data_IF_041334087801
#
_entry.id   IF_041334087801
#
_cell.length_a   1.000
_cell.length_b   1.000
_cell.length_c   1.000
_cell.angle_alpha   90.00
_cell.angle_beta   90.00
_cell.angle_gamma   90.00
#
_symmetry.space_group_name_H-M   'P 1'
#
loop_
_entity.id
_entity.type
_entity.pdbx_description
1 polymer ?
#
# COMPACT_ATOMS: atom_id res chain seq x y z
N UNK A 1 -32.63 11.57 16.35
CA UNK A 1 -31.19 10.90 16.27
C UNK A 1 -31.47 10.04 17.51
N UNK A 2 -30.95 8.84 17.52
CA UNK A 2 -30.33 7.55 18.14
C UNK A 2 -28.76 7.84 18.18
N UNK A 3 -28.35 8.09 19.36
CA UNK A 3 -27.18 8.52 19.68
C UNK A 3 -26.82 6.57 19.48
N UNK A 4 -26.31 6.57 18.51
CA UNK A 4 -25.35 4.93 18.44
C UNK A 4 -24.52 5.14 19.77
N UNK A 5 -24.66 3.83 20.58
CA UNK A 5 -23.39 3.73 21.65
C UNK A 5 -22.48 3.24 20.73
N UNK A 6 -21.48 3.74 20.91
CA UNK A 6 -20.34 3.39 19.97
C UNK A 6 -19.61 2.64 20.97
N UNK A 7 -19.25 0.91 20.11
CA UNK A 7 -18.86 0.24 20.87
C UNK A 7 -17.18 0.47 21.30
N UNK A 8 -17.21 -0.35 22.29
CA UNK A 8 -15.28 -0.30 22.81
C UNK A 8 -14.51 -0.36 21.89
N UNK A 9 -15.13 -1.55 20.76
CA UNK A 9 -14.07 -1.83 19.82
C UNK A 9 -13.96 -0.88 18.40
N UNK A 10 -15.09 -0.17 18.10
CA UNK A 10 -14.94 0.85 17.30
C UNK A 10 -14.39 2.09 17.99
N UNK A 11 -13.90 2.61 19.66
CA UNK A 11 -13.13 3.29 19.95
C UNK A 11 -11.66 3.43 19.97
N UNK A 12 -11.29 2.02 20.17
CA UNK A 12 -9.62 1.24 20.29
C UNK A 12 -8.97 1.68 18.77
N UNK A 13 -10.40 0.84 17.82
CA UNK A 13 -10.13 1.00 16.25
C UNK A 13 -9.92 2.57 15.64
N UNK A 14 -10.55 3.71 16.14
CA UNK A 14 -10.91 4.99 15.63
C UNK A 14 -9.19 5.55 16.32
N UNK A 15 -8.83 5.90 17.39
CA UNK A 15 -7.96 5.99 17.78
C UNK A 15 -6.86 5.10 17.27
N UNK A 16 -6.60 4.37 16.55
CA UNK A 16 -5.63 3.76 16.28
C UNK A 16 -5.63 3.87 14.81
N UNK A 17 -6.39 4.39 14.31
CA UNK A 17 -6.88 5.43 12.91
C UNK A 17 -6.12 6.58 12.88
N UNK A 18 -6.43 7.38 14.11
CA UNK A 18 -5.82 8.95 14.30
C UNK A 18 -4.44 8.78 14.11
N UNK A 19 -3.35 7.62 14.40
CA UNK A 19 -2.41 7.36 14.68
C UNK A 19 -1.85 7.18 13.02
N UNK A 20 -2.14 6.48 11.88
CA UNK A 20 -2.36 5.52 10.77
C UNK A 20 -1.10 6.91 10.02
N UNK A 21 -0.95 8.50 10.56
CA UNK A 21 -0.96 8.97 9.47
C UNK A 21 -0.59 10.42 10.38
N UNK A 22 0.89 10.89 10.09
CA UNK A 22 1.12 12.12 10.39
C UNK A 22 0.34 13.20 10.80
N UNK A 23 0.30 14.08 11.64
CA UNK A 23 -0.56 15.05 11.50
C UNK A 23 -0.03 16.63 11.08
N UNK A 24 -0.27 17.55 10.31
CA UNK A 24 0.17 18.60 9.32
C UNK A 24 0.75 19.20 10.92
N UNK A 25 0.38 19.72 12.11
CA UNK A 25 0.74 19.96 13.33
C UNK A 25 0.97 19.00 14.15
N UNK A 26 2.93 18.69 14.54
CA UNK A 26 2.78 17.57 15.02
C UNK A 26 2.99 17.52 16.55
N UNK A 27 2.37 18.54 17.24
CA UNK A 27 1.75 18.37 18.79
C UNK A 27 0.45 17.59 18.76
N UNK A 28 -0.15 17.63 17.18
CA UNK A 28 -1.42 16.85 17.94
C UNK A 28 -1.21 15.33 18.28
N UNK A 29 -0.52 14.80 17.36
CA UNK A 29 0.05 12.84 18.14
C UNK A 29 0.14 13.49 19.79
N UNK A 30 1.12 14.14 20.17
CA UNK A 30 1.35 14.36 21.51
C UNK A 30 -0.14 14.74 22.45
N UNK A 31 -0.72 15.14 21.67
CA UNK A 31 -2.27 15.98 22.62
C UNK A 31 -3.01 14.63 22.89
N UNK A 32 -3.07 13.71 21.75
CA UNK A 32 -3.85 12.07 21.84
C UNK A 32 -3.40 11.87 22.56
N UNK A 33 -1.93 11.52 22.95
CA UNK A 33 -1.20 10.75 23.69
C UNK A 33 -1.22 11.17 25.02
N UNK A 34 -1.45 12.25 25.52
CA UNK A 34 -1.71 12.96 26.56
C UNK A 34 -3.35 13.01 27.39
N UNK A 35 -4.02 13.20 25.99
CA UNK A 35 -5.52 12.87 26.92
C UNK A 35 -5.53 11.45 27.12
N UNK A 36 -5.05 10.67 26.00
CA UNK A 36 -5.10 9.00 26.54
C UNK A 36 -4.57 8.60 27.92
N UNK A 37 -3.16 9.37 28.58
CA UNK A 37 -2.74 8.64 29.43
C UNK A 37 -3.11 9.51 30.61
N UNK A 38 -4.31 10.70 30.36
CA UNK A 38 -4.41 11.03 31.47
C UNK A 38 -6.14 10.53 32.01
N UNK A 39 -6.58 10.12 31.33
CA UNK A 39 -7.91 8.88 31.03
C UNK A 39 -7.68 7.99 32.13
N UNK A 40 -6.40 7.16 31.65
CA UNK A 40 -5.72 6.17 32.05
C UNK A 40 -5.40 5.97 33.39
N UNK A 41 -4.64 7.14 33.85
CA UNK A 41 -4.49 7.84 35.26
C UNK A 41 -5.36 7.42 36.09
N UNK A 42 -6.74 9.04 35.85
CA UNK A 42 -8.17 8.65 36.39
C UNK A 42 -8.89 7.27 36.56
N UNK A 43 -8.78 6.74 35.45
CA UNK A 43 -9.19 5.35 36.00
C UNK A 43 -8.56 4.68 36.49
N UNK A 44 -7.50 4.75 37.08
CA UNK A 44 -6.48 3.74 38.16
C UNK A 44 -6.94 4.28 39.21
N UNK A 45 -7.48 5.96 39.69
CA UNK A 45 -7.47 6.45 41.02
C UNK A 45 -9.31 6.13 40.82
N UNK A 46 -9.73 6.07 40.36
CA UNK A 46 -10.97 6.34 40.42
C UNK A 46 -11.62 4.84 40.82
N UNK A 47 -12.95 4.82 41.54
CA UNK A 47 -13.62 3.59 42.08
C UNK A 47 -14.60 2.96 40.84
N UNK A 48 -14.75 3.37 39.88
CA UNK A 48 -15.97 2.86 39.06
C UNK A 48 -14.45 2.50 37.33
N UNK A 49 -15.67 1.18 37.32
CA UNK A 49 -15.30 0.84 35.77
C UNK A 49 -15.21 1.76 34.36
N UNK A 50 -14.19 2.75 33.94
CA UNK A 50 -13.87 3.61 33.10
C UNK A 50 -13.55 2.91 32.17
N UNK A 51 -14.37 2.59 30.50
CA UNK A 51 -13.64 2.81 29.28
C UNK A 51 -12.72 3.68 28.89
N UNK A 52 -11.51 3.34 29.19
CA UNK A 52 -10.22 4.67 29.05
C UNK A 52 -10.32 5.01 27.24
N UNK A 53 -11.04 3.78 26.06
CA UNK A 53 -10.93 3.96 24.99
C UNK A 53 -11.80 5.18 24.65
N UNK A 54 -13.28 4.64 25.20
CA UNK A 54 -14.47 5.58 24.38
C UNK A 54 -14.11 6.82 25.45
N UNK A 55 -13.69 7.32 26.83
CA UNK A 55 -13.66 8.43 27.47
C UNK A 55 -11.99 9.54 26.74
N UNK A 56 -11.25 8.51 26.14
CA UNK A 56 -10.52 9.78 25.89
C UNK A 56 -10.64 9.93 24.42
N UNK A 57 -11.35 9.41 23.60
CA UNK A 57 -12.74 9.49 22.30
C UNK A 57 -13.83 10.69 22.48
N UNK A 58 -14.33 10.86 23.74
CA UNK A 58 -14.91 11.76 23.70
C UNK A 58 -14.32 13.24 24.44
N UNK A 59 -13.01 13.14 24.72
CA UNK A 59 -12.35 14.61 25.35
C UNK A 59 -11.87 14.69 23.40
N UNK A 60 -11.37 13.96 23.13
CA UNK A 60 -10.89 14.39 21.56
C UNK A 60 -12.09 15.37 20.71
N UNK A 61 -13.27 14.38 21.20
CA UNK A 61 -14.44 15.11 20.20
C UNK A 61 -14.95 16.13 20.96
N UNK A 62 -14.82 16.64 22.20
CA UNK A 62 -14.57 17.85 22.77
C UNK A 62 -13.47 19.29 22.43
N UNK A 63 -12.45 18.68 22.42
CA UNK A 63 -11.39 19.35 21.63
C UNK A 63 -11.09 19.43 20.13
N UNK A 64 -11.75 19.00 19.34
CA UNK A 64 -12.12 18.81 17.81
C UNK A 64 -13.08 20.34 17.65
N UNK A 65 -14.34 20.14 18.82
CA UNK A 65 -15.14 21.07 18.78
C UNK A 65 -15.06 22.58 18.97
N UNK A 66 -13.65 22.18 19.70
CA UNK A 66 -13.15 23.33 20.46
C UNK A 66 -12.98 24.47 19.33
N UNK A 67 -11.65 25.80 19.86
CA UNK A 67 -11.49 26.93 18.83
C UNK A 67 -9.65 26.72 18.95
N UNK A 68 -9.09 25.39 19.68
CA UNK A 68 -8.02 25.16 19.79
C UNK A 68 -7.06 25.15 18.76
N UNK A 69 -5.91 24.95 18.66
CA UNK A 69 -5.11 25.28 17.40
C UNK A 69 -4.83 23.38 17.17
N UNK A 70 -4.94 23.15 16.28
CA UNK A 70 -5.12 21.67 15.27
C UNK A 70 -6.38 21.03 15.61
N UNK A 71 -7.27 21.88 16.02
CA UNK A 71 -9.13 20.85 16.35
C UNK A 71 -9.69 21.07 15.51
N UNK A 72 -9.56 21.69 14.01
CA UNK A 72 -10.14 21.41 12.91
C UNK A 72 -9.27 20.43 11.84
N UNK A 73 -7.96 20.07 12.27
CA UNK A 73 -7.29 19.04 11.48
C UNK A 73 -7.84 17.80 12.26
N UNK A 74 -7.67 17.58 13.60
CA UNK A 74 -8.17 16.60 14.87
C UNK A 74 -9.70 16.39 13.72
N UNK A 75 -10.80 17.50 13.82
CA UNK A 75 -11.81 17.13 13.25
C UNK A 75 -12.19 16.39 12.09
N UNK A 76 -11.60 16.77 11.40
CA UNK A 76 -11.47 16.10 9.83
C UNK A 76 -11.02 14.69 10.15
N UNK A 77 -9.79 14.41 10.84
CA UNK A 77 -9.36 13.35 10.77
C UNK A 77 -10.75 11.83 11.77
N UNK A 78 -11.20 12.61 12.31
CA UNK A 78 -12.15 12.24 13.20
C UNK A 78 -13.42 11.74 12.38
N UNK A 79 -13.74 12.69 11.50
CA UNK A 79 -14.54 12.28 10.58
C UNK A 79 -14.37 11.34 9.54
N UNK A 80 -13.20 11.52 8.86
CA UNK A 80 -12.81 10.39 7.74
C UNK A 80 -12.63 9.64 8.36
N UNK A 81 -12.39 9.11 9.80
CA UNK A 81 -11.82 7.76 10.34
C UNK A 81 -13.68 7.14 11.04
N UNK A 82 -14.28 7.88 11.06
CA UNK A 82 -15.77 7.32 11.33
C UNK A 82 -16.57 6.57 9.94
N UNK A 83 -16.33 7.34 8.74
CA UNK A 83 -16.42 7.24 7.69
C UNK A 83 -16.35 6.11 7.71
N UNK A 84 -14.67 5.90 7.07
CA UNK A 84 -13.78 4.86 7.55
C UNK A 84 -14.31 3.64 8.12
N UNK A 85 -14.33 3.54 9.29
CA UNK A 85 -15.29 2.84 9.87
C UNK A 85 -16.89 2.08 9.39
N UNK A 86 -17.25 3.18 9.40
CA UNK A 86 -19.06 2.70 8.50
C UNK A 86 -18.96 2.01 7.50
N UNK A 87 -17.79 2.73 6.31
CA UNK A 87 -18.04 1.91 5.18
C UNK A 87 -17.14 0.68 5.16
N UNK A 88 -16.40 0.63 5.69
CA UNK A 88 -15.53 -0.90 5.44
C UNK A 88 -15.92 -1.75 6.83
N UNK A 89 -16.58 -2.75 6.24
CA UNK A 89 -18.11 -3.83 7.11
C UNK A 89 -17.29 -5.11 7.35
N UNK A 90 -16.44 -5.50 5.91
CA UNK A 90 -15.90 -6.78 5.78
C UNK A 90 -14.72 -6.50 6.25
N UNK A 91 -14.30 -7.84 6.40
CA UNK A 91 -12.37 -8.40 6.50
C UNK A 91 -11.53 -8.40 6.06
N UNK A 92 -12.36 -9.07 4.81
CA UNK A 92 -11.63 -9.33 3.03
C UNK A 92 -11.89 -8.03 1.90
N UNK A 93 -11.19 -7.42 1.07
CA UNK A 93 -11.28 -7.05 -0.17
C UNK A 93 -10.99 -7.72 -1.29
N UNK A 94 -11.28 -7.70 -2.75
CA UNK A 94 -10.72 -7.38 -3.57
C UNK A 94 -10.56 -6.45 -4.16
N UNK A 95 -9.04 -6.01 -4.43
CA UNK A 95 -8.82 -4.44 -5.16
C UNK A 95 -9.03 -4.75 -6.68
N UNK A 96 -9.93 -3.91 -7.77
CA UNK A 96 -9.87 -4.23 -8.52
C UNK A 96 -9.79 -2.62 -9.33
N UNK A 97 -8.89 -2.47 -10.18
CA UNK A 97 -8.25 -0.92 -10.72
C UNK A 97 -8.61 -0.70 -11.81
N UNK A 98 -9.60 0.61 -11.75
CA UNK A 98 -10.44 1.08 -12.81
C UNK A 98 -9.71 1.77 -13.56
N UNK A 99 -9.96 2.18 -14.87
CA UNK A 99 -9.13 2.95 -15.78
C UNK A 99 -7.67 2.87 -16.40
N UNK A 100 -7.66 4.11 -17.53
CA UNK A 100 -6.89 3.92 -18.29
C UNK A 100 -5.55 3.41 -18.04
N UNK A 101 -5.01 1.89 -17.54
CA UNK A 101 -3.90 1.59 -17.43
C UNK A 101 -4.14 0.56 -16.12
N UNK A 102 -4.77 -0.18 -15.58
CA UNK A 102 -5.38 -1.29 -15.51
C UNK A 102 -4.51 -2.57 -16.91
N UNK A 103 -3.24 -2.49 -16.72
CA UNK A 103 -2.22 -3.44 -17.17
C UNK A 103 -2.83 -4.61 -16.07
N UNK A 104 -3.58 -5.47 -15.83
CA UNK A 104 -3.39 -7.22 -15.33
C UNK A 104 -3.56 -6.69 -14.61
N UNK A 105 -3.43 -5.86 -13.11
CA UNK A 105 -3.28 -6.10 -12.17
C UNK A 105 -3.64 -6.90 -11.31
N UNK A 106 -2.55 -7.63 -10.90
CA UNK A 106 -3.27 -9.36 -9.83
C UNK A 106 -4.12 -8.99 -8.98
N UNK A 107 -5.44 -9.91 -8.46
CA UNK A 107 -6.00 -9.93 -8.01
C UNK A 107 -5.70 -9.84 -6.57
N UNK A 108 -5.41 -8.09 -6.29
CA UNK A 108 -4.83 -8.53 -4.55
C UNK A 108 -5.78 -8.10 -3.43
N UNK A 109 -5.82 -8.77 -2.27
CA UNK A 109 -6.83 -8.78 -1.47
C UNK A 109 -6.03 -7.94 0.13
N UNK A 110 -6.84 -7.21 0.04
CA UNK A 110 -6.62 -6.04 0.89
C UNK A 110 -7.30 -6.02 2.48
N UNK A 111 -6.65 -6.41 3.55
CA UNK A 111 -7.49 -7.01 4.93
C UNK A 111 -8.50 -5.79 5.36
N UNK A 112 -9.32 -5.83 6.09
CA UNK A 112 -9.62 -4.37 6.79
C UNK A 112 -8.96 -3.56 7.13
N UNK A 113 -7.99 -3.84 8.31
CA UNK A 113 -6.97 -2.92 8.57
C UNK A 113 -6.35 -1.93 7.88
N UNK A 114 -5.72 -2.92 6.58
CA UNK A 114 -5.71 -2.17 5.44
C UNK A 114 -6.21 -1.05 4.67
N UNK A 115 -7.08 -1.38 4.46
CA UNK A 115 -8.56 -0.38 3.93
C UNK A 115 -9.21 0.81 4.51
N UNK A 116 -9.05 0.15 5.97
CA UNK A 116 -9.28 1.46 6.98
C UNK A 116 -8.71 2.28 6.84
N UNK A 117 -7.03 2.14 6.88
CA UNK A 117 -6.32 3.09 6.75
C UNK A 117 -6.01 3.76 5.60
N UNK A 118 -6.27 3.32 4.28
CA UNK A 118 -6.67 3.37 3.23
C UNK A 118 -7.51 5.09 2.93
N UNK A 119 -8.58 3.96 3.41
CA UNK A 119 -10.19 4.64 3.23
C UNK A 119 -9.99 6.73 4.09
N UNK A 120 -9.23 5.97 5.17
CA UNK A 120 -9.26 7.03 6.84
C UNK A 120 -7.84 8.45 6.28
N UNK A 121 -7.19 7.70 5.32
CA UNK A 121 -6.00 8.88 4.99
C UNK A 121 -6.95 9.57 3.67
N UNK A 122 -6.96 8.54 2.77
CA UNK A 122 -8.00 9.76 1.42
C UNK A 122 -8.77 10.86 1.72
N UNK A 123 -9.66 10.52 2.89
CA UNK A 123 -10.30 11.19 3.24
C UNK A 123 -11.98 10.79 3.09
N UNK A 124 -13.10 10.95 3.75
CA UNK A 124 -14.40 10.73 3.34
C UNK A 124 -15.03 11.45 2.06
N UNK A 125 -14.50 12.56 1.74
CA UNK A 125 -14.68 13.24 0.49
C UNK A 125 -14.59 12.17 -1.43
N UNK A 126 -13.71 10.90 -0.77
CA UNK A 126 -13.24 10.49 -2.04
C UNK A 126 -13.43 9.13 -1.73
N UNK A 127 -14.09 8.46 -0.79
CA UNK A 127 -14.62 7.09 -0.09
C UNK A 127 -16.22 6.86 -0.53
N UNK A 128 -16.21 6.26 -1.44
CA UNK A 128 -17.88 5.79 -1.46
C UNK A 128 -17.95 4.58 -1.25
N UNK A 129 -19.32 4.41 -0.43
CA UNK A 129 -19.48 2.30 -0.20
C UNK A 129 -20.95 2.60 -1.13
N UNK A 130 -20.69 1.31 -1.60
CA UNK A 130 -22.09 0.81 -2.29
C UNK A 130 -23.10 0.31 -1.38
N UNK A 131 -24.08 -0.62 -1.84
CA UNK A 131 -25.28 -0.88 -1.01
C UNK A 131 -24.71 -2.55 -0.94
N UNK A 132 -23.70 -2.75 -1.29
CA UNK A 132 -23.46 -4.37 -1.34
C UNK A 132 -22.15 -4.69 -0.09
N UNK A 133 -21.78 -3.33 0.07
CA UNK A 133 -20.86 -3.46 1.01
C UNK A 133 -19.33 -3.63 -0.04
N UNK A 134 -19.28 -2.93 -1.23
CA UNK A 134 -18.26 -2.46 -2.38
C UNK A 134 -17.62 -1.10 -1.79
N UNK A 135 -16.59 -1.09 -1.88
CA UNK A 135 -16.52 0.32 -1.53
C UNK A 135 -15.09 1.00 -2.70
N UNK A 136 -15.20 2.09 -3.17
CA UNK A 136 -14.83 3.00 -4.35
C UNK A 136 -13.98 3.96 -3.45
N UNK A 137 -12.78 4.20 -3.78
CA UNK A 137 -11.75 5.12 -3.88
C UNK A 137 -11.33 5.68 -4.91
N UNK A 138 -11.43 6.83 -4.84
CA UNK A 138 -10.88 8.01 -6.10
C UNK A 138 -9.55 8.22 -5.93
N UNK A 139 -8.76 8.20 -6.99
CA UNK A 139 -7.56 8.63 -6.47
C UNK A 139 -7.09 9.73 -7.24
N UNK A 140 -6.38 11.17 -7.28
CA UNK A 140 -6.08 12.07 -8.11
C UNK A 140 -5.26 11.40 -9.10
N UNK A 141 -5.87 11.26 -10.15
CA UNK A 141 -4.65 10.99 -11.75
C UNK A 141 -4.70 9.55 -11.87
N UNK A 142 -4.93 8.50 -11.18
CA UNK A 142 -4.73 7.51 -11.06
C UNK A 142 -5.78 6.05 -11.29
N UNK A 143 -6.96 7.11 -11.90
CA UNK A 143 -8.34 6.23 -11.80
C UNK A 143 -8.82 5.64 -10.22
N UNK A 144 -10.24 5.14 -10.56
CA UNK A 144 -10.84 4.78 -9.57
C UNK A 144 -10.11 3.46 -9.01
N UNK A 145 -9.90 3.14 -7.78
CA UNK A 145 -9.88 1.44 -7.14
C UNK A 145 -11.10 0.88 -6.53
N UNK A 146 -11.67 0.35 -6.97
CA UNK A 146 -13.10 -0.45 -6.56
C UNK A 146 -12.31 -1.87 -5.13
N UNK A 147 -13.23 -1.77 -4.06
CA UNK A 147 -12.64 -3.01 -3.68
C UNK A 147 -14.42 -3.83 -3.24
N UNK A 148 -14.36 -4.97 -3.64
CA UNK A 148 -15.09 -5.58 -3.34
C UNK A 148 -15.05 -6.76 -2.24
N UNK A 149 -16.18 -7.17 -1.15
CA UNK A 149 -16.08 -7.71 -0.32
C UNK A 149 -16.08 -9.25 -0.50
N UNK A 150 -15.22 -10.20 -0.53
CA UNK A 150 -14.84 -11.26 -0.26
C UNK A 150 -15.09 -12.37 0.92
N UNK A 151 -15.19 -13.84 0.81
CA UNK A 151 -15.20 -14.39 1.84
C UNK A 151 -13.60 -15.06 2.13
N UNK A 152 -13.45 -15.70 3.52
CA UNK A 152 -12.54 -16.03 3.99
C UNK A 152 -11.61 -16.98 3.40
N UNK A 153 -12.80 -17.43 2.37
CA UNK A 153 -12.27 -18.96 1.71
C UNK A 153 -11.42 -18.02 0.15
N UNK A 154 -12.29 -17.60 0.03
CA UNK A 154 -11.75 -16.82 -1.40
C UNK A 154 -10.64 -16.13 -0.87
N UNK A 155 -10.72 -14.95 -0.25
CA UNK A 155 -9.57 -14.39 0.11
C UNK A 155 -7.96 -15.20 0.43
N UNK A 156 -8.16 -16.38 0.87
CA UNK A 156 -7.07 -17.55 1.21
C UNK A 156 -6.79 -18.49 0.17
N UNK A 157 -7.41 -18.08 -0.73
CA UNK A 157 -7.49 -18.82 -2.05
C UNK A 157 -6.67 -17.90 -3.13
N UNK A 158 -6.97 -17.04 -3.05
CA UNK A 158 -6.56 -15.89 -3.74
C UNK A 158 -5.05 -15.36 -3.11
N UNK A 159 -4.56 -15.51 -2.00
CA UNK A 159 -3.86 -14.78 -1.34
C UNK A 159 -2.18 -16.46 -1.54
N UNK A 160 -3.25 -17.37 -1.39
CA UNK A 160 -2.15 -18.74 -2.43
C UNK A 160 -2.09 -18.67 -3.41
N UNK A 161 -2.95 -18.71 -4.51
CA UNK A 161 -2.22 -18.54 -5.99
C UNK A 161 -1.05 -17.09 -6.32
N UNK A 162 -1.59 -15.90 -5.40
CA UNK A 162 -0.84 -14.97 -5.19
C UNK A 162 0.62 -15.27 -5.05
N UNK A 163 0.66 -16.12 -4.23
CA UNK A 163 1.89 -16.40 -3.28
C UNK A 163 2.78 -17.28 -4.21
N UNK A 164 2.09 -18.63 -5.12
CA UNK A 164 2.79 -19.10 -6.01
C UNK A 164 3.17 -18.52 -6.67
N UNK A 165 2.56 -17.39 -7.35
CA UNK A 165 3.15 -17.13 -9.09
C UNK A 165 3.78 -15.47 -8.22
N UNK A 166 3.88 -15.51 -7.00
CA UNK A 166 5.33 -14.51 -6.61
C UNK A 166 6.87 -15.61 -6.60
N UNK A 167 6.56 -16.59 -6.01
CA UNK A 167 7.45 -17.69 -5.50
C UNK A 167 8.25 -18.02 -7.21
N UNK A 168 7.05 -18.34 -8.08
CA UNK A 168 7.54 -18.52 -9.66
C UNK A 168 8.06 -17.60 -10.05
N UNK A 169 8.40 -16.25 -10.05
CA UNK A 169 8.88 -15.16 -10.53
C UNK A 169 9.87 -14.91 -10.14
N UNK A 170 10.11 -14.73 -8.74
CA UNK A 170 11.44 -15.01 -7.86
C UNK A 170 12.56 -16.18 -8.36
N UNK A 171 11.59 -17.58 -8.84
CA UNK A 171 12.39 -18.81 -9.40
C UNK A 171 12.89 -18.13 -10.91
N UNK A 172 11.88 -17.21 -11.51
CA UNK A 172 12.09 -16.61 -12.53
C UNK A 172 13.54 -15.50 -12.61
N UNK A 173 13.28 -14.78 -12.21
CA UNK A 173 14.17 -13.86 -11.86
C UNK A 173 15.82 -14.37 -11.27
N UNK A 174 15.69 -15.27 -10.47
CA UNK A 174 17.01 -15.63 -10.26
C UNK A 174 17.36 -16.63 -10.83
N UNK A 175 17.02 -17.48 -12.25
CA UNK A 175 17.69 -18.24 -13.20
C UNK A 175 17.68 -17.24 -14.28
N UNK A 176 17.25 -16.17 -14.61
CA UNK A 176 17.76 -15.05 -15.17
C UNK A 176 18.70 -14.47 -15.52
N UNK A 177 18.86 -13.91 -14.10
CA UNK A 177 20.37 -13.42 -13.53
C UNK A 177 21.33 -14.74 -13.37
N UNK A 178 21.08 -16.09 -13.10
CA UNK A 178 22.31 -17.01 -13.16
C UNK A 178 22.23 -17.00 -14.62
N UNK A 179 21.80 -16.86 -15.42
CA UNK A 179 22.26 -17.03 -16.90
C UNK A 179 23.02 -16.22 -17.28
N UNK A 180 22.02 -14.90 -17.39
CA UNK A 180 23.08 -13.65 -17.69
C UNK A 180 24.21 -13.19 -17.27
N UNK A 181 24.42 -13.49 -15.64
CA UNK A 181 25.71 -13.43 -15.38
C UNK A 181 27.05 -14.59 -15.99
N UNK A 182 26.58 -15.46 -16.66
CA UNK A 182 27.53 -16.34 -17.35
C UNK A 182 28.48 -15.29 -18.54
N UNK A 183 27.81 -14.29 -18.97
CA UNK A 183 27.62 -13.69 -20.27
C UNK A 183 28.09 -12.32 -20.27
N UNK A 184 27.48 -11.67 -19.07
CA UNK A 184 26.99 -10.03 -19.07
C UNK A 184 27.99 -9.69 -17.30
N UNK A 185 28.05 -8.29 -17.04
CA UNK A 185 28.50 -7.86 -16.21
C UNK A 185 27.49 -7.54 -15.27
N UNK A 186 26.74 -8.32 -14.23
CA UNK A 186 25.70 -7.50 -13.53
C UNK A 186 25.75 -6.65 -12.59
N UNK A 187 25.31 -5.82 -12.56
CA UNK A 187 25.18 -4.93 -11.14
C UNK A 187 24.65 -5.39 -10.25
N UNK A 188 25.02 -4.45 -9.18
CA UNK A 188 24.69 -4.84 -7.42
C UNK A 188 24.32 -3.31 -7.03
N UNK A 189 23.20 -3.84 -6.59
CA UNK A 189 22.13 -2.92 -5.80
C UNK A 189 22.57 -2.40 -4.64
N UNK A 190 23.66 -2.79 -4.16
CA UNK A 190 24.40 -2.30 -2.83
C UNK A 190 25.85 -1.95 -3.21
N UNK A 191 26.01 -1.38 -3.97
CA UNK A 191 27.08 -0.81 -4.64
C UNK A 191 26.76 -0.14 -6.06
N UNK A 192 26.56 1.46 -5.54
CA UNK A 192 26.20 2.66 -6.70
C UNK A 192 27.36 2.74 -7.61
N UNK A 193 28.49 2.41 -7.44
CA UNK A 193 29.56 2.32 -8.24
C UNK A 193 29.73 1.54 -9.24
N UNK A 194 28.64 0.22 -9.40
CA UNK A 194 28.71 -0.78 -10.16
C UNK A 194 27.95 0.03 -11.75
N UNK A 195 28.69 -0.80 -12.68
CA UNK A 195 27.57 -0.74 -14.19
C UNK A 195 27.21 -2.05 -14.97
N UNK A 196 26.20 -1.97 -14.86
CA UNK A 196 25.88 -3.27 -15.53
C UNK A 196 24.34 -4.08 -15.63
N UNK A 197 24.50 -5.36 -16.30
CA UNK A 197 22.96 -5.35 -16.44
C UNK A 197 21.90 -5.58 -15.01
N UNK A 198 21.32 -5.20 -14.77
CA UNK A 198 20.02 -5.53 -13.83
C UNK A 198 18.63 -6.36 -13.84
N UNK A 199 18.49 -7.50 -12.79
CA UNK A 199 17.66 -8.18 -13.58
C UNK A 199 16.68 -7.81 -11.66
N UNK A 200 15.20 -7.51 -12.47
CA UNK A 200 14.67 -6.92 -11.10
C UNK A 200 13.41 -8.31 -11.51
N UNK A 201 12.29 -8.05 -10.10
CA UNK A 201 10.73 -8.64 -10.26
C UNK A 201 10.04 -7.97 -9.60
N UNK A 202 8.94 -7.76 -10.80
CA UNK A 202 7.83 -6.82 -10.49
C UNK A 202 7.05 -8.34 -9.72
N UNK A 203 5.48 -8.28 -9.48
CA UNK A 203 4.93 -9.08 -9.13
C UNK A 203 4.19 -10.21 -9.96
N UNK A 204 4.67 -9.60 -11.75
CA UNK A 204 4.31 -10.86 -12.68
C UNK A 204 5.10 -10.86 -13.66
N UNK A 205 6.45 -10.10 -13.04
CA UNK A 205 7.23 -10.15 -15.14
C UNK A 205 8.65 -9.74 -13.95
N UNK A 206 9.62 -10.37 -14.70
CA UNK A 206 11.03 -9.95 -15.17
C UNK A 206 11.14 -8.92 -15.84
N UNK A 207 12.32 -8.19 -15.14
CA UNK A 207 12.84 -6.95 -16.07
C UNK A 207 14.04 -6.47 -16.07
N UNK A 208 14.53 -6.92 -17.43
CA UNK A 208 15.80 -6.74 -17.48
C UNK A 208 16.44 -5.82 -18.28
N UNK A 209 17.39 -4.80 -17.31
CA UNK A 209 17.65 -3.21 -18.10
C UNK A 209 19.02 -2.96 -17.17
N UNK A 210 19.70 -2.08 -17.84
CA UNK A 210 20.99 -1.52 -17.75
C UNK A 210 21.19 -0.32 -16.29
N UNK A 211 22.06 -0.71 -15.76
CA UNK A 211 21.78 0.66 -14.47
C UNK A 211 24.12 1.20 -15.21
N UNK A 212 23.81 2.01 -15.41
CA UNK A 212 24.71 3.28 -14.95
C UNK A 212 24.79 4.49 -13.77
N UNK A 213 26.05 4.12 -13.06
CA UNK A 213 26.65 5.26 -12.52
C UNK A 213 26.60 6.43 -13.08
N UNK A 214 25.96 7.43 -13.01
CA UNK A 214 25.90 8.68 -13.48
C UNK A 214 27.15 9.92 -14.41
N UNK A 215 28.31 9.09 -14.30
CA UNK A 215 29.49 9.50 -14.97
C UNK A 215 29.03 9.72 -17.05
N UNK A 216 28.08 10.22 -17.14
CA UNK A 216 28.53 11.43 -18.74
C UNK A 216 28.95 10.46 -19.80
N UNK A 217 28.03 10.62 -21.09
CA UNK A 217 28.32 10.93 -22.36
C UNK A 217 29.17 10.10 -23.11
N UNK A 218 29.46 8.49 -23.02
CA UNK A 218 29.84 7.64 -24.07
C UNK A 218 28.45 6.80 -24.33
N UNK A 219 28.92 6.04 -25.66
CA UNK A 219 27.48 5.69 -26.16
C UNK A 219 27.61 4.47 -25.38
N UNK A 220 25.44 4.25 -25.51
CA UNK A 220 25.43 3.48 -24.10
C UNK A 220 25.47 1.95 -24.59
N UNK A 221 26.31 0.94 -23.87
CA UNK A 221 26.60 -0.22 -24.16
C UNK A 221 25.54 -1.08 -24.36
N UNK A 222 24.52 -0.24 -23.37
CA UNK A 222 23.03 -1.46 -23.51
C UNK A 222 22.63 -1.42 -24.82
N UNK A 223 22.46 -0.35 -25.36
CA UNK A 223 21.45 0.15 -27.05
C UNK A 223 22.83 0.13 -27.82
N UNK A 224 23.54 0.25 -27.42
CA UNK A 224 24.86 0.81 -28.91
C UNK A 224 25.56 -0.14 -28.93
N UNK A 225 25.93 -0.83 -27.54
CA UNK A 225 27.02 -1.76 -27.26
C UNK A 225 26.29 -2.97 -27.50
N UNK A 226 25.24 -3.61 -28.15
CA UNK A 226 24.64 -4.29 -28.23
C UNK A 226 24.09 -5.42 -27.29
N UNK A 227 24.53 -4.78 -26.06
CA UNK A 227 24.67 -5.83 -24.95
C UNK A 227 23.04 -6.53 -24.44
N UNK A 228 21.83 -5.28 -24.87
CA UNK A 228 20.53 -5.37 -24.84
C UNK A 228 19.94 -6.66 -25.71
N UNK A 229 20.65 -6.57 -27.16
CA UNK A 229 20.36 -7.77 -27.98
C UNK A 229 21.48 -8.88 -27.58
N UNK A 230 22.12 -8.81 -27.22
CA UNK A 230 22.91 -10.45 -26.49
C UNK A 230 22.04 -10.67 -25.14
N UNK A 231 21.32 -10.11 -24.27
CA UNK A 231 20.17 -10.17 -23.27
C UNK A 231 19.14 -11.16 -23.96
N UNK A 232 18.64 -10.23 -25.22
CA UNK A 232 17.31 -10.80 -25.48
C UNK A 232 17.59 -12.20 -26.33
N UNK A 233 18.57 -12.39 -26.93
CA UNK A 233 18.89 -13.59 -27.76
C UNK A 233 19.28 -14.57 -26.60
N UNK A 234 20.25 -14.60 -25.76
CA UNK A 234 20.37 -15.51 -24.34
C UNK A 234 18.81 -15.90 -23.90
N UNK A 235 18.47 -14.94 -23.63
CA UNK A 235 16.95 -15.45 -23.13
C UNK A 235 15.92 -15.97 -23.66
N UNK A 236 15.94 -15.60 -24.90
CA UNK A 236 14.99 -16.20 -26.23
C UNK A 236 15.36 -17.94 -26.54
N UNK A 237 17.08 -17.85 -26.63
CA UNK A 237 17.45 -19.64 -26.79
C UNK A 237 17.14 -20.61 -25.75
N UNK A 238 17.08 -19.39 -24.49
CA UNK A 238 16.01 -20.39 -23.02
C UNK A 238 14.46 -20.28 -23.39
N UNK A 239 14.10 -20.66 -24.11
CA UNK A 239 12.75 -20.10 -24.31
C UNK A 239 11.88 -19.24 -23.63
N UNK A 240 12.54 -18.00 -23.79
CA UNK A 240 11.85 -16.80 -22.28
C UNK A 240 11.23 -15.66 -23.48
N UNK A 241 9.71 -15.57 -23.60
CA UNK A 241 9.25 -14.51 -24.09
C UNK A 241 9.45 -13.44 -23.98
N UNK A 242 10.51 -12.53 -24.61
CA UNK A 242 11.32 -11.25 -24.35
C UNK A 242 10.39 -10.54 -25.02
N UNK A 243 10.12 -9.29 -24.34
CA UNK A 243 9.53 -8.09 -24.72
C UNK A 243 10.31 -6.80 -24.75
N UNK A 244 10.48 -6.26 -25.69
CA UNK A 244 10.93 -4.52 -25.29
C UNK A 244 9.80 -3.40 -24.72
N UNK A 245 10.10 -2.99 -23.48
CA UNK A 245 9.48 -2.47 -23.10
C UNK A 245 9.82 -0.59 -23.39
N UNK A 246 8.99 -0.02 -23.52
CA UNK A 246 9.02 1.83 -23.59
C UNK A 246 10.56 2.49 -23.25
N UNK A 247 10.71 2.43 -21.77
CA UNK A 247 11.87 2.78 -21.54
C UNK A 247 13.02 1.96 -21.78
N UNK A 248 13.21 1.17 -22.70
CA UNK A 248 14.19 -0.11 -23.36
C UNK A 248 14.45 -0.79 -22.66
N UNK A 249 13.86 -1.70 -21.38
CA UNK A 249 14.10 -2.28 -20.56
C UNK A 249 13.20 -3.62 -21.29
N UNK A 250 14.06 -4.55 -21.10
CA UNK A 250 13.59 -6.34 -21.44
C UNK A 250 12.50 -6.95 -20.61
N UNK A 251 11.23 -6.94 -21.23
CA UNK A 251 10.35 -7.51 -20.46
C UNK A 251 10.21 -8.86 -20.42
N UNK A 252 10.34 -9.98 -19.52
CA UNK A 252 10.13 -11.61 -19.60
C UNK A 252 8.68 -11.84 -19.16
N UNK A 253 8.03 -12.31 -20.19
CA UNK A 253 6.58 -12.88 -19.94
C UNK A 253 7.16 -14.03 -19.15
N UNK A 254 5.43 -14.52 -18.90
CA UNK A 254 5.30 -16.39 -18.68
C UNK A 254 5.14 -16.98 -20.91
#
# INVERSE_FOLDING_TARGET
MPSTVMSEIDANSLLSLLRSAPFSAPYLGETIDWIRRSVQQEAQHGRGSLDVDTEALRRLDAYATGLGPGAAELGRRLSDARHALEAVRHDHYLRLTVGQGASGGTAQVSRRAELLKLATAVGSSRVAAGPTGAIVITSVGSGSTVFRPVSPEVAHQLRGVAREHKEATVRRSAAVRALLAQHVRMADWSDPQTVGVVVDSSDTTVTVSWWESHATGGPSLWVEGGVRLLCAALLSDRGYTVTLAFDGALHIGT
#
